data_IF_892155014501
#
_entry.id   IF_892155014501
#
_cell.length_a   1.000
_cell.length_b   1.000
_cell.length_c   1.000
_cell.angle_alpha   90.00
_cell.angle_beta   90.00
_cell.angle_gamma   90.00
#
_symmetry.space_group_name_H-M   'P 1'
#
loop_
_entity.id
_entity.type
_entity.pdbx_description
1 polymer ?
#
# COMPACT_ATOMS: atom_id res chain seq x y z
N UNK A 1 -3.94 12.25 45.80
CA UNK A 1 -3.79 11.56 44.27
C UNK A 1 -3.45 12.48 43.34
N UNK A 2 -2.73 12.91 42.40
CA UNK A 2 -2.95 13.78 41.06
C UNK A 2 -3.52 13.13 39.79
N UNK A 3 -4.31 14.50 39.44
CA UNK A 3 -5.81 13.26 38.69
C UNK A 3 -5.26 12.93 37.45
N UNK A 4 -5.55 11.90 37.11
CA UNK A 4 -5.52 11.16 35.91
C UNK A 4 -5.60 11.99 34.78
N UNK A 5 -4.01 12.09 34.01
CA UNK A 5 -4.38 13.21 32.80
C UNK A 5 -5.74 12.46 31.79
N UNK A 6 -6.57 13.15 31.49
CA UNK A 6 -7.80 12.51 30.69
C UNK A 6 -6.62 12.66 29.09
N UNK A 7 -6.02 11.40 28.85
CA UNK A 7 -5.97 10.74 27.95
C UNK A 7 -6.56 11.32 26.41
N UNK A 8 -5.63 12.51 25.49
CA UNK A 8 -6.74 13.07 24.80
C UNK A 8 -7.01 11.50 23.51
N UNK A 9 -8.37 11.44 23.24
CA UNK A 9 -8.78 10.75 22.59
C UNK A 9 -8.40 10.67 21.18
N UNK A 10 -7.09 9.89 21.17
CA UNK A 10 -6.41 9.51 19.81
C UNK A 10 -7.18 8.88 18.68
N UNK A 11 -7.47 9.73 17.72
CA UNK A 11 -8.63 9.61 16.42
C UNK A 11 -7.78 8.39 15.41
N UNK A 12 -7.48 7.66 15.51
CA UNK A 12 -7.13 6.99 14.77
C UNK A 12 -6.59 5.08 15.01
N UNK A 13 -5.88 5.18 16.16
CA UNK A 13 -5.81 3.77 16.48
C UNK A 13 -7.30 3.25 16.82
N UNK A 14 -7.88 2.87 15.74
CA UNK A 14 -9.01 2.73 15.47
C UNK A 14 -9.76 2.29 16.56
N UNK A 15 -11.27 2.56 17.33
CA UNK A 15 -11.74 2.17 17.84
C UNK A 15 -11.84 0.41 17.92
N UNK A 16 -11.48 -0.54 17.20
CA UNK A 16 -11.01 -1.60 16.90
C UNK A 16 -10.01 -1.96 17.74
N UNK A 17 -8.67 -1.29 17.37
CA UNK A 17 -7.34 -1.78 18.90
C UNK A 17 -8.10 -1.56 19.87
N UNK A 18 -8.45 -0.29 19.72
CA UNK A 18 -8.75 -0.33 21.42
C UNK A 18 -10.16 -1.21 21.95
N UNK A 19 -10.72 -1.44 21.34
CA UNK A 19 -11.76 -2.53 21.87
C UNK A 19 -10.97 -3.65 22.28
N UNK A 20 -9.82 -4.09 21.55
CA UNK A 20 -9.39 -5.78 21.56
C UNK A 20 -7.97 -5.25 22.55
N UNK A 21 -8.07 -4.19 23.35
CA UNK A 21 -7.10 -3.26 24.42
C UNK A 21 -5.44 -3.87 23.54
N UNK A 22 -5.35 -3.39 22.14
CA UNK A 22 -3.87 -3.76 21.58
C UNK A 22 -3.99 -2.23 21.59
N UNK A 23 -2.41 -1.84 22.13
CA UNK A 23 -1.90 -0.41 21.57
C UNK A 23 -1.84 0.50 19.95
N UNK A 24 -2.84 1.03 20.23
CA UNK A 24 -2.98 2.11 19.14
C UNK A 24 -2.03 2.82 18.62
N UNK A 25 -1.14 2.78 17.31
CA UNK A 25 -0.41 3.80 16.95
C UNK A 25 -1.24 5.23 16.12
N UNK A 26 -1.07 6.45 17.25
CA UNK A 26 -1.72 7.85 16.53
C UNK A 26 -1.05 8.29 15.07
N UNK A 27 -2.38 8.70 14.38
CA UNK A 27 -2.31 8.90 13.02
C UNK A 27 -1.46 10.12 13.17
N UNK A 28 -1.43 10.64 13.89
CA UNK A 28 -0.68 12.08 14.15
C UNK A 28 0.59 11.97 14.23
N UNK A 29 1.32 10.66 14.95
CA UNK A 29 2.59 10.57 14.63
C UNK A 29 3.16 10.30 13.03
N UNK A 30 2.38 9.74 12.25
CA UNK A 30 3.17 9.78 11.09
C UNK A 30 2.54 11.19 10.30
N UNK A 31 1.64 11.71 10.47
CA UNK A 31 1.37 13.37 9.95
C UNK A 31 2.54 14.08 10.34
N UNK A 32 3.20 14.29 11.55
CA UNK A 32 3.97 15.32 12.09
C UNK A 32 4.97 14.86 11.50
N UNK A 33 5.47 13.97 11.50
CA UNK A 33 6.67 13.08 10.51
C UNK A 33 6.74 13.51 8.90
N UNK A 34 5.86 13.27 8.48
CA UNK A 34 5.72 13.76 7.05
C UNK A 34 5.92 15.28 6.79
N UNK A 35 5.18 15.73 8.18
CA UNK A 35 5.08 17.53 7.60
C UNK A 35 6.37 17.72 7.77
N UNK A 36 7.11 17.11 8.97
CA UNK A 36 8.94 17.77 8.68
C UNK A 36 9.30 17.57 7.94
N UNK A 37 9.28 16.33 7.27
CA UNK A 37 10.16 16.17 5.89
C UNK A 37 9.70 17.16 5.12
N UNK A 38 7.95 17.22 4.76
CA UNK A 38 7.43 18.25 3.77
C UNK A 38 8.61 19.59 3.90
N UNK A 39 8.36 20.34 4.58
CA UNK A 39 8.92 21.37 5.35
C UNK A 39 10.59 21.42 5.01
N UNK A 40 11.26 20.31 5.21
CA UNK A 40 12.86 20.05 4.72
C UNK A 40 13.12 20.02 3.61
N UNK A 41 12.24 19.06 3.05
CA UNK A 41 12.38 18.85 1.71
C UNK A 41 12.35 20.26 0.69
N UNK A 42 10.85 20.88 0.94
CA UNK A 42 10.60 22.19 0.37
C UNK A 42 11.92 23.08 0.80
N UNK A 43 12.63 23.68 2.00
CA UNK A 43 13.34 24.85 2.59
C UNK A 43 14.20 24.23 1.29
N UNK A 44 15.14 23.12 1.24
CA UNK A 44 16.32 22.55 0.53
C UNK A 44 16.26 22.09 -0.76
N UNK A 45 14.64 22.71 -1.47
CA UNK A 45 14.49 22.47 -2.91
C UNK A 45 15.11 20.97 -2.60
N UNK A 46 15.16 20.07 -2.46
CA UNK A 46 15.15 18.63 -2.09
C UNK A 46 13.78 17.38 -2.79
N UNK A 47 14.86 16.44 -3.81
CA UNK A 47 13.69 15.38 -3.93
C UNK A 47 12.90 14.81 -2.17
N UNK A 48 12.23 14.69 -2.60
CA UNK A 48 11.34 13.17 -0.95
C UNK A 48 10.54 12.63 -1.86
N UNK A 49 10.82 11.10 -1.34
CA UNK A 49 9.21 10.09 -1.45
C UNK A 49 8.98 10.12 0.08
N UNK A 50 7.47 9.64 -0.02
CA UNK A 50 7.29 9.51 1.47
C UNK A 50 6.38 8.18 1.03
N UNK A 51 7.01 7.52 1.89
CA UNK A 51 6.42 5.85 1.51
C UNK A 51 5.41 5.14 2.26
N UNK A 52 4.70 4.54 1.74
CA UNK A 52 3.34 3.85 2.39
C UNK A 52 2.33 4.22 3.07
N UNK A 53 2.29 5.64 2.57
CA UNK A 53 1.23 6.61 3.21
C UNK A 53 -0.15 5.89 3.96
N UNK A 54 -0.29 6.00 5.00
CA UNK A 54 -1.57 5.15 5.79
C UNK A 54 -2.69 6.52 5.92
N UNK A 55 -2.78 7.27 6.30
CA UNK A 55 -3.84 8.84 7.08
C UNK A 55 -4.63 9.70 6.22
N UNK A 56 -5.33 9.89 6.61
CA UNK A 56 -6.23 11.33 5.38
C UNK A 56 -4.97 12.44 5.50
N UNK A 57 -4.41 12.53 7.04
CA UNK A 57 -3.55 14.00 7.18
C UNK A 57 -2.87 13.94 6.59
N UNK A 58 -2.15 12.72 6.38
CA UNK A 58 -0.42 13.07 5.33
C UNK A 58 -0.95 12.94 4.18
N UNK A 59 -2.10 12.77 3.58
CA UNK A 59 -2.58 12.45 2.08
C UNK A 59 -2.97 14.14 2.09
N UNK A 60 -3.64 15.25 2.87
CA UNK A 60 -3.87 16.35 2.85
C UNK A 60 -2.85 17.18 3.34
N UNK A 61 -1.57 16.87 3.77
CA UNK A 61 -0.68 17.24 4.12
C UNK A 61 0.26 17.43 1.91
N UNK A 62 0.85 16.14 1.64
CA UNK A 62 1.21 15.99 0.60
C UNK A 62 0.51 16.88 -0.18
N UNK A 63 -0.75 17.01 -0.54
CA UNK A 63 -1.30 17.72 -1.37
C UNK A 63 -1.29 19.15 -1.14
N UNK A 64 -0.65 19.59 0.06
CA UNK A 64 -0.50 21.44 -0.02
C UNK A 64 0.66 20.98 -0.24
N UNK A 65 1.95 20.43 -0.21
CA UNK A 65 3.27 20.61 -0.53
C UNK A 65 3.52 20.11 -1.44
N UNK A 66 2.69 19.31 -2.77
CA UNK A 66 3.03 18.95 -3.62
C UNK A 66 2.73 19.90 -4.69
N UNK A 67 4.43 20.29 -5.59
CA UNK A 67 4.73 21.39 -6.63
C UNK A 67 4.73 20.98 -8.01
N UNK A 68 4.43 21.31 -9.21
CA UNK A 68 4.95 21.01 -10.63
C UNK A 68 6.03 20.13 -10.96
N UNK A 69 7.06 20.69 -9.93
CA UNK A 69 8.60 20.41 -10.25
C UNK A 69 8.85 19.24 -9.92
N UNK A 70 7.59 18.28 -9.18
CA UNK A 70 7.79 16.88 -9.02
C UNK A 70 9.30 16.27 -7.66
N UNK A 71 9.48 17.17 -7.11
CA UNK A 71 10.26 17.05 -5.89
C UNK A 71 9.49 15.94 -5.24
N UNK A 72 8.44 16.58 -5.13
CA UNK A 72 7.70 15.71 -3.40
C UNK A 72 6.89 14.78 -4.80
N UNK A 73 7.31 13.21 -4.28
CA UNK A 73 6.17 12.35 -4.43
C UNK A 73 6.27 11.25 -3.31
N UNK A 74 4.70 10.29 -3.33
CA UNK A 74 4.38 10.08 -2.34
C UNK A 74 3.67 8.46 -3.63
N UNK A 75 3.45 7.64 -2.37
CA UNK A 75 3.12 5.99 -2.83
C UNK A 75 2.14 5.30 -1.67
N UNK A 76 1.16 4.32 -1.69
CA UNK A 76 0.47 3.65 -0.96
C UNK A 76 0.58 2.11 -1.33
N UNK A 77 0.43 1.40 -0.30
CA UNK A 77 0.82 0.53 -0.89
C UNK A 77 -1.02 -0.63 -1.13
N UNK A 78 -0.88 -1.58 -1.72
CA UNK A 78 -1.99 -2.35 -1.59
C UNK A 78 -3.07 -2.46 -0.40
N UNK A 79 -2.40 -3.49 0.47
CA UNK A 79 -2.97 -3.32 1.54
C UNK A 79 -3.83 -2.48 2.23
N UNK A 80 -3.24 -1.09 2.27
CA UNK A 80 -4.00 0.10 2.87
C UNK A 80 -4.74 0.67 2.05
N UNK A 81 -5.01 0.02 0.77
CA UNK A 81 -6.11 0.49 -0.12
C UNK A 81 -7.18 -0.72 0.18
N UNK A 82 -7.16 -1.52 0.46
CA UNK A 82 -7.91 -2.89 0.48
C UNK A 82 -8.56 -3.39 1.85
N UNK A 83 -7.57 -3.02 2.79
CA UNK A 83 -7.97 -3.49 4.21
C UNK A 83 -8.60 -2.25 4.92
N UNK A 84 -9.66 -2.29 5.82
CA UNK A 84 -9.44 -1.39 7.24
C UNK A 84 -9.56 -2.07 8.43
N UNK A 85 -9.43 -1.41 9.58
CA UNK A 85 -9.21 -1.40 11.18
C UNK A 85 -10.31 -2.28 11.25
N UNK A 86 -11.61 -2.44 10.78
CA UNK A 86 -12.47 -3.38 10.76
C UNK A 86 -12.39 -4.59 10.33
N UNK A 87 -11.15 -4.87 9.57
CA UNK A 87 -10.99 -6.50 8.81
C UNK A 87 -9.34 -6.72 9.89
N UNK A 88 -9.68 -6.32 10.93
CA UNK A 88 -8.24 -6.66 11.78
C UNK A 88 -9.64 -7.50 12.43
N UNK A 89 -9.93 -9.02 12.54
CA UNK A 89 -10.59 -10.03 13.19
C UNK A 89 -9.43 -10.93 14.10
N UNK A 90 -9.93 -11.36 14.96
CA UNK A 90 -9.38 -12.42 15.69
C UNK A 90 -7.64 -12.40 16.18
N UNK A 91 -7.53 -11.10 15.68
CA UNK A 91 -6.15 -10.76 16.47
C UNK A 91 -5.05 -11.67 14.70
N UNK A 92 -5.58 -11.26 13.82
CA UNK A 92 -4.94 -11.92 12.45
C UNK A 92 -3.75 -10.97 12.27
N UNK A 93 -2.35 -11.29 12.29
CA UNK A 93 -1.17 -11.33 12.83
C UNK A 93 -0.61 -10.75 11.03
N UNK A 94 -1.29 -11.41 10.18
CA UNK A 94 -1.10 -10.95 9.02
C UNK A 94 -1.46 -9.47 8.15
N UNK A 95 -2.48 -9.03 9.20
CA UNK A 95 -2.67 -7.51 9.20
C UNK A 95 -1.79 -6.61 10.39
N UNK A 96 -1.31 -7.63 10.79
CA UNK A 96 -0.09 -6.39 11.94
C UNK A 96 1.14 -5.90 10.50
N UNK A 97 0.87 -4.59 10.32
CA UNK A 97 1.19 -3.86 9.18
C UNK A 97 2.40 -2.34 9.73
N UNK A 98 3.60 -1.84 9.23
CA UNK A 98 3.65 -0.59 9.47
C UNK A 98 4.12 -0.06 8.33
N UNK A 99 3.51 1.72 8.15
CA UNK A 99 2.32 1.98 9.76
C UNK A 99 1.32 1.04 9.17
N UNK A 100 0.31 0.83 10.39
CA UNK A 100 -0.65 -0.05 10.54
C UNK A 100 -2.04 0.02 9.30
N UNK A 101 -2.81 -0.81 9.34
CA UNK A 101 -4.19 -0.54 8.84
C UNK A 101 -4.96 0.41 9.64
N UNK A 102 -5.49 1.49 9.27
CA UNK A 102 -6.17 2.64 9.40
C UNK A 102 -7.65 2.64 9.47
N UNK A 103 -8.86 3.26 10.02
CA UNK A 103 -10.58 3.12 9.52
C UNK A 103 -10.49 3.75 7.92
N UNK A 104 -11.90 3.38 7.67
CA UNK A 104 -12.37 3.85 6.85
C UNK A 104 -12.26 5.13 6.36
N UNK A 105 -12.41 5.99 7.03
CA UNK A 105 -11.70 7.35 6.40
C UNK A 105 -10.34 7.76 5.79
N UNK A 106 -9.47 6.57 6.63
CA UNK A 106 -8.45 7.35 6.13
C UNK A 106 -8.23 6.56 4.41
N UNK A 107 -8.02 5.05 4.53
CA UNK A 107 -8.42 4.53 3.17
C UNK A 107 -9.43 4.62 2.20
N UNK A 108 -10.53 5.69 2.59
CA UNK A 108 -11.35 6.18 1.32
C UNK A 108 -10.50 7.69 1.15
N UNK A 109 -9.35 8.47 1.91
CA UNK A 109 -8.72 9.53 1.44
C UNK A 109 -7.72 8.98 0.86
N UNK A 110 -7.30 7.65 1.02
CA UNK A 110 -5.64 7.17 0.25
C UNK A 110 -6.02 7.06 -1.49
N UNK A 111 -7.72 6.18 -1.42
CA UNK A 111 -8.18 5.95 -2.75
C UNK A 111 -8.49 7.37 -3.26
N UNK A 112 -8.89 8.45 -2.81
CA UNK A 112 -9.07 9.68 -3.61
C UNK A 112 -7.74 10.48 -3.98
N UNK A 113 -6.44 10.17 -2.95
CA UNK A 113 -5.27 10.59 -3.28
C UNK A 113 -4.63 9.72 -4.50
N UNK A 114 -4.57 8.38 -4.31
CA UNK A 114 -3.98 7.62 -5.78
C UNK A 114 -5.26 8.31 -6.74
N UNK A 115 -6.44 8.43 -6.98
CA UNK A 115 -6.76 9.05 -7.86
C UNK A 115 -6.72 10.04 -8.47
N UNK A 116 -6.62 11.20 -7.60
CA UNK A 116 -6.47 12.49 -8.41
C UNK A 116 -5.15 12.63 -8.36
N UNK A 117 -4.08 12.05 -8.31
CA UNK A 117 -2.30 11.99 -8.30
C UNK A 117 -1.98 12.58 -7.27
N UNK A 118 -2.83 12.97 -5.73
CA UNK A 118 -1.35 13.31 -4.70
C UNK A 118 -0.84 12.49 -4.57
N UNK A 119 -1.18 11.16 -5.05
CA UNK A 119 -0.14 10.05 -4.48
C UNK A 119 0.14 9.47 -5.87
N UNK A 120 1.47 9.33 -5.60
CA UNK A 120 2.19 9.41 -7.62
C UNK A 120 1.86 7.97 -7.70
N UNK A 121 2.23 6.88 -6.87
CA UNK A 121 2.45 5.19 -7.40
C UNK A 121 1.86 4.42 -6.55
N UNK A 122 2.03 2.77 -6.63
CA UNK A 122 1.68 2.35 -5.55
C UNK A 122 2.94 1.14 -5.69
N UNK A 123 3.36 0.70 -4.55
CA UNK A 123 4.22 -0.35 -3.77
C UNK A 123 3.83 -1.07 -3.05
N UNK A 124 4.14 -2.55 -3.01
CA UNK A 124 3.96 -3.60 -2.81
C UNK A 124 3.79 -3.59 -0.91
N UNK A 125 5.00 -2.68 -0.59
CA UNK A 125 5.60 -2.83 0.63
C UNK A 125 5.33 -4.68 1.06
N UNK A 126 6.54 -5.58 0.27
CA UNK A 126 6.21 -7.03 0.23
C UNK A 126 7.24 -6.96 1.42
N UNK A 127 7.10 -7.77 2.63
CA UNK A 127 7.68 -8.21 3.70
C UNK A 127 7.51 -9.46 3.97
N UNK A 128 8.48 -10.40 3.52
CA UNK A 128 8.57 -12.10 3.69
C UNK A 128 8.42 -12.00 4.97
N UNK A 129 7.95 -12.62 6.02
CA UNK A 129 8.12 -13.22 7.77
C UNK A 129 8.00 -15.04 7.35
N UNK A 130 8.76 -15.79 8.50
CA UNK A 130 8.26 -17.13 8.38
C UNK A 130 7.25 -17.03 9.70
N UNK A 131 6.99 -18.26 9.37
CA UNK A 131 5.72 -18.93 9.97
C UNK A 131 5.88 -18.68 11.66
N UNK A 132 7.03 -18.91 12.53
CA UNK A 132 7.29 -18.45 14.06
C UNK A 132 7.13 -16.91 13.94
N UNK A 133 7.44 -15.78 13.16
CA UNK A 133 7.40 -14.69 13.35
C UNK A 133 5.99 -14.32 13.37
N UNK A 134 5.10 -15.41 12.86
CA UNK A 134 4.08 -14.54 12.40
C UNK A 134 3.10 -15.19 13.30
N UNK A 135 3.12 -16.68 14.14
CA UNK A 135 2.33 -17.53 14.39
C UNK A 135 2.23 -17.44 16.70
N UNK A 136 2.48 -15.77 16.82
CA UNK A 136 2.48 -15.80 18.23
C UNK A 136 1.59 -14.84 18.31
N UNK A 137 1.67 -13.73 19.74
CA UNK A 137 0.59 -12.84 20.07
C UNK A 137 0.53 -11.66 18.59
N UNK A 138 -0.19 -10.96 18.84
CA UNK A 138 -0.71 -9.79 17.74
C UNK A 138 0.84 -8.83 18.22
N UNK A 139 0.94 -8.96 19.61
CA UNK A 139 1.44 -7.69 20.39
C UNK A 139 3.19 -7.91 19.56
N UNK A 140 3.84 -9.39 19.81
CA UNK A 140 4.56 -10.01 18.94
C UNK A 140 5.42 -10.17 17.91
N UNK A 141 4.02 -10.25 16.79
CA UNK A 141 4.20 -10.52 15.89
C UNK A 141 5.04 -9.81 15.03
N UNK A 142 5.74 -10.14 13.61
CA UNK A 142 6.54 -9.33 13.38
C UNK A 142 5.65 -8.20 12.11
N UNK A 143 6.19 -7.15 11.87
CA UNK A 143 5.37 -6.09 11.13
C UNK A 143 5.62 -6.87 9.40
N UNK A 144 5.00 -6.93 8.71
CA UNK A 144 4.85 -6.92 7.16
C UNK A 144 4.03 -8.08 6.85
N UNK A 145 3.45 -7.63 5.61
CA UNK A 145 3.08 -8.61 5.09
C UNK A 145 3.45 -9.66 3.22
N UNK A 146 3.39 -10.16 2.80
CA UNK A 146 3.76 -10.76 1.23
C UNK A 146 2.45 -9.56 0.36
N UNK A 147 2.87 -8.98 -0.61
CA UNK A 147 1.58 -8.39 -1.20
C UNK A 147 2.08 -8.65 -2.64
N UNK A 148 3.12 -9.23 -3.43
CA UNK A 148 3.69 -9.28 -4.98
C UNK A 148 2.48 -9.65 -5.71
N UNK A 149 2.36 -10.92 -5.69
CA UNK A 149 1.15 -11.87 -6.06
C UNK A 149 -0.05 -10.98 -6.21
N UNK A 150 -0.52 -10.81 -5.03
CA UNK A 150 -2.20 -10.38 -4.87
C UNK A 150 -2.20 -9.32 -5.06
N UNK A 151 -1.24 -8.18 -5.76
CA UNK A 151 -1.08 -6.63 -6.05
C UNK A 151 -2.25 -6.12 -7.02
N UNK A 152 -2.08 -6.49 -8.04
CA UNK A 152 -2.15 -6.61 -9.37
C UNK A 152 -3.97 -6.94 -9.19
N UNK A 153 -4.45 -7.85 -8.62
CA UNK A 153 -6.04 -8.21 -8.33
C UNK A 153 -6.69 -7.58 -6.67
N UNK A 154 -5.74 -6.81 -6.20
CA UNK A 154 -6.39 -5.94 -4.98
C UNK A 154 -6.66 -4.91 -5.60
N UNK A 155 -5.32 -3.99 -5.89
CA UNK A 155 -5.81 -2.58 -6.61
C UNK A 155 -6.85 -2.54 -7.67
N UNK A 156 -6.76 -3.34 -8.57
CA UNK A 156 -7.54 -3.65 -9.95
C UNK A 156 -8.75 -3.70 -8.61
N UNK A 157 -9.21 -4.95 -8.32
CA UNK A 157 -10.82 -4.84 -7.55
C UNK A 157 -11.24 -3.34 -7.17
N UNK A 158 -10.24 -2.77 -6.30
CA UNK A 158 -10.39 -1.23 -5.06
C UNK A 158 -10.49 -0.43 -6.15
N UNK A 159 -9.68 -0.28 -6.71
CA UNK A 159 -10.04 1.00 -7.87
C UNK A 159 -10.62 1.39 -9.00
N UNK A 160 -9.79 0.16 -9.64
CA UNK A 160 -10.81 0.40 -11.02
C UNK A 160 -12.25 -0.34 -11.12
N UNK A 161 -12.60 -1.53 -10.24
CA UNK A 161 -14.10 -1.88 -10.40
C UNK A 161 -14.97 -1.18 -9.42
N UNK A 162 -14.34 -0.75 -7.76
CA UNK A 162 -15.08 -0.47 -7.33
C UNK A 162 -15.17 1.30 -7.06
N UNK A 163 -14.14 1.72 -7.61
CA UNK A 163 -14.13 3.07 -7.23
C UNK A 163 -13.74 3.60 -8.40
N UNK A 164 -14.01 3.15 -10.06
CA UNK A 164 -13.97 3.70 -11.40
C UNK A 164 -13.10 4.51 -12.17
N UNK A 165 -11.46 4.24 -11.38
CA UNK A 165 -10.62 4.43 -11.63
C UNK A 165 -10.34 3.87 -13.36
N UNK A 166 -9.57 4.37 -14.55
CA UNK A 166 -8.92 3.60 -15.31
C UNK A 166 -8.11 2.69 -15.33
N UNK A 167 -8.59 1.67 -16.27
CA UNK A 167 -6.97 0.43 -15.92
C UNK A 167 -5.89 1.09 -16.25
N UNK A 168 -5.86 2.13 -17.81
CA UNK A 168 -4.60 2.87 -18.08
C UNK A 168 -4.14 3.52 -16.66
N UNK A 169 -5.02 4.03 -15.98
CA UNK A 169 -4.26 5.09 -14.77
C UNK A 169 -3.98 4.49 -14.15
N UNK A 170 -4.61 3.36 -13.75
CA UNK A 170 -3.38 2.10 -12.65
C UNK A 170 -2.57 1.75 -13.16
N UNK A 171 -2.98 1.14 -14.40
CA UNK A 171 -1.34 0.31 -14.75
C UNK A 171 0.30 1.56 -15.13
N UNK A 172 -0.56 2.90 -14.72
CA UNK A 172 0.52 3.86 -14.96
C UNK A 172 0.92 4.28 -13.40
N UNK A 173 0.58 4.24 -12.21
CA UNK A 173 0.60 3.80 -10.89
C UNK A 173 1.30 2.73 -10.79
N UNK A 174 1.58 1.44 -11.34
CA UNK A 174 2.27 0.58 -11.29
C UNK A 174 3.26 0.18 -11.84
N UNK A 175 3.50 1.24 -13.16
CA UNK A 175 4.46 0.66 -14.17
C UNK A 175 5.41 2.07 -14.40
N UNK A 176 5.09 2.94 -15.13
CA UNK A 176 5.53 4.56 -15.32
C UNK A 176 5.67 5.01 -14.18
N UNK A 177 4.72 5.41 -13.64
CA UNK A 177 4.90 6.64 -12.22
C UNK A 177 6.38 6.27 -11.23
N UNK A 178 6.04 4.63 -10.63
CA UNK A 178 7.54 3.99 -10.02
C UNK A 178 8.76 4.43 -10.64
N UNK A 179 8.64 4.15 -11.56
CA UNK A 179 9.90 4.67 -12.69
C UNK A 179 10.59 6.13 -12.77
N UNK A 180 9.57 7.08 -13.18
CA UNK A 180 9.25 8.42 -12.89
C UNK A 180 10.09 8.58 -11.40
N UNK A 181 9.52 7.84 -10.16
CA UNK A 181 9.89 8.21 -9.13
C UNK A 181 11.85 7.76 -8.73
N UNK A 182 11.96 6.96 -9.55
CA UNK A 182 13.02 6.21 -9.46
C UNK A 182 14.19 6.97 -10.36
N UNK A 183 13.57 7.72 -11.38
CA UNK A 183 14.66 8.29 -12.19
C UNK A 183 15.32 7.12 -13.17
N UNK A 184 14.26 6.22 -13.64
CA UNK A 184 14.67 5.18 -14.22
C UNK A 184 14.11 4.95 -15.52
N UNK A 185 14.92 4.48 -16.57
CA UNK A 185 14.23 4.27 -18.13
C UNK A 185 12.61 4.25 -18.65
N UNK A 186 12.05 4.84 -19.20
CA UNK A 186 10.35 4.44 -18.87
C UNK A 186 9.99 3.96 -20.13
N UNK A 187 11.30 4.10 -21.53
CA UNK A 187 10.61 3.51 -22.54
C UNK A 187 10.55 2.09 -23.08
N UNK A 188 10.19 1.25 -22.56
CA UNK A 188 10.12 -0.19 -22.62
C UNK A 188 10.26 -0.51 -23.38
N UNK A 189 8.75 -0.67 -24.73
CA UNK A 189 8.43 -0.71 -26.09
C UNK A 189 8.96 0.01 -27.07
N UNK A 190 10.21 0.13 -27.26
CA UNK A 190 11.35 0.83 -28.36
C UNK A 190 11.96 -0.44 -28.78
N UNK A 191 11.97 -0.50 -30.06
CA UNK A 191 12.51 -1.47 -31.00
C UNK A 191 14.06 -1.41 -31.01
N UNK A 192 13.95 -3.02 -30.67
CA UNK A 192 15.95 -2.95 -30.21
C UNK A 192 16.13 -3.37 -28.56
N UNK A 193 15.32 -2.77 -28.13
CA UNK A 193 15.00 -3.50 -26.33
C UNK A 193 14.66 -4.29 -25.85
N UNK A 194 15.55 -5.19 -25.05
CA UNK A 194 14.87 -6.44 -24.48
C UNK A 194 13.28 -5.96 -24.09
N UNK A 195 12.36 -6.90 -24.31
CA UNK A 195 11.44 -6.98 -24.04
C UNK A 195 11.34 -7.89 -22.39
N UNK A 196 10.41 -6.72 -21.67
CA UNK A 196 9.47 -6.66 -20.25
C UNK A 196 8.01 -6.84 -20.32
N UNK A 197 7.28 -7.94 -20.78
CA UNK A 197 5.75 -7.67 -20.85
C UNK A 197 5.66 -8.47 -19.84
N UNK A 198 4.40 -7.83 -19.00
CA UNK A 198 3.69 -8.62 -18.44
C UNK A 198 1.64 -8.55 -19.58
N UNK A 199 1.54 -9.53 -19.16
CA UNK A 199 -0.07 -9.81 -20.20
C UNK A 199 -0.75 -10.29 -19.40
N UNK A 200 -2.07 -9.73 -18.82
CA UNK A 200 -2.90 -9.97 -17.95
C UNK A 200 -4.38 -9.40 -18.17
N UNK A 201 -5.24 -10.73 -17.52
CA UNK A 201 -6.84 -10.38 -17.19
C UNK A 201 -7.60 -9.53 -16.60
N UNK A 202 -8.05 -8.52 -16.79
CA UNK A 202 -8.53 -7.30 -15.55
C UNK A 202 -9.87 -7.77 -15.52
N UNK A 203 -10.33 -8.77 -15.82
CA UNK A 203 -11.99 -9.15 -15.74
C UNK A 203 -11.68 -10.60 -14.94
N UNK A 204 -10.74 -11.01 -14.99
CA UNK A 204 -10.75 -12.66 -14.25
C UNK A 204 -10.92 -12.20 -12.95
N UNK A 205 -12.33 -12.96 -12.57
CA UNK A 205 -12.79 -13.28 -10.80
C UNK A 205 -11.99 -14.71 -10.25
N UNK A 206 -11.30 -14.31 -9.06
CA UNK A 206 -10.54 -15.83 -8.62
C UNK A 206 -10.32 -15.50 -7.02
N UNK A 207 -10.32 -16.69 -6.36
CA UNK A 207 -9.40 -16.76 -4.69
C UNK A 207 -8.36 -16.94 -4.76
N UNK A 208 -7.80 -15.92 -3.99
CA UNK A 208 -5.91 -15.65 -3.83
C UNK A 208 -6.02 -16.89 -2.59
N UNK A 209 -4.76 -18.05 -3.05
CA UNK A 209 -5.12 -19.16 -2.27
C UNK A 209 -3.03 -19.67 -1.94
N UNK A 210 -3.07 -20.27 -1.28
CA UNK A 210 -1.30 -20.50 -1.27
C UNK A 210 -1.23 -21.21 -2.26
N UNK A 211 -1.48 -21.65 -3.46
CA UNK A 211 -1.11 -22.33 -4.91
C UNK A 211 -1.14 -20.98 -5.76
N UNK A 212 -1.38 -19.70 -5.26
CA UNK A 212 -0.90 -18.34 -5.94
C UNK A 212 0.44 -17.43 -5.44
N UNK A 213 0.60 -18.16 -4.25
CA UNK A 213 2.11 -17.69 -3.83
C UNK A 213 3.48 -18.34 -4.42
N UNK A 214 4.12 -17.29 -5.24
CA UNK A 214 5.67 -17.90 -5.65
C UNK A 214 6.75 -17.27 -4.43
N UNK A 215 6.47 -16.36 -3.76
CA UNK A 215 7.39 -16.12 -2.52
C UNK A 215 7.72 -17.31 -1.30
N UNK A 216 8.67 -17.36 -1.13
CA UNK A 216 9.23 -18.23 0.32
C UNK A 216 8.45 -17.63 1.45
N UNK A 217 7.21 -17.15 1.67
CA UNK A 217 6.62 -17.13 2.98
C UNK A 217 5.00 -17.09 2.51
N UNK A 218 4.39 -17.33 3.27
CA UNK A 218 2.68 -17.02 3.16
C UNK A 218 1.86 -16.41 3.98
N UNK A 219 2.70 -15.82 5.01
CA UNK A 219 2.02 -14.43 5.53
C UNK A 219 0.97 -13.17 4.24
N UNK A 220 0.21 -13.71 4.74
CA UNK A 220 -0.73 -12.75 3.96
C UNK A 220 -2.02 -12.78 4.16
N UNK A 221 -2.57 -11.81 4.44
CA UNK A 221 -3.99 -11.43 4.79
C UNK A 221 -5.18 -11.51 3.33
N UNK A 222 -4.48 -11.70 2.24
CA UNK A 222 -5.50 -12.01 1.19
C UNK A 222 -5.55 -13.28 0.87
N UNK A 223 -5.06 -14.43 1.54
CA UNK A 223 -5.64 -16.01 1.33
C UNK A 223 -6.99 -15.92 1.60
N UNK A 224 -7.68 -16.57 0.44
CA UNK A 224 -9.25 -16.36 0.71
C UNK A 224 -10.32 -15.32 -0.06
N UNK A 225 -9.37 -13.99 -0.16
CA UNK A 225 -10.02 -13.13 -0.47
C UNK A 225 -10.16 -13.24 -2.05
N UNK A 226 -12.11 -12.84 -2.39
CA UNK A 226 -12.07 -12.75 -4.24
C UNK A 226 -11.09 -11.67 -4.45
N UNK A 227 -10.76 -11.63 -5.30
CA UNK A 227 -9.30 -10.98 -6.71
C UNK A 227 -10.08 -10.76 -8.26
N UNK A 228 -9.81 -9.57 -7.82
CA UNK A 228 -10.63 -9.30 -9.50
C UNK A 228 -9.47 -8.69 -10.37
N UNK A 229 -9.22 -9.33 -12.09
CA UNK A 229 -8.25 -9.28 -12.40
C UNK A 229 -6.72 -10.14 -12.01
N UNK A 230 -6.13 -11.22 -13.02
CA UNK A 230 -5.17 -11.93 -12.91
C UNK A 230 -4.05 -11.86 -13.77
N UNK A 231 -2.54 -11.69 -13.71
CA UNK A 231 -1.38 -12.18 -14.62
C UNK A 231 -1.69 -13.36 -14.79
N UNK A 232 -1.26 -13.25 -16.67
CA UNK A 232 -1.45 -14.78 -16.87
C UNK A 232 -0.14 -15.30 -17.90
N UNK A 233 0.51 -14.23 -18.06
CA UNK A 233 2.30 -14.31 -18.77
C UNK A 233 3.27 -13.26 -18.53
N UNK A 234 3.90 -13.38 -18.16
CA UNK A 234 5.48 -12.39 -17.37
C UNK A 234 6.62 -12.97 -18.88
N UNK A 235 7.05 -12.21 -19.53
CA UNK A 235 8.09 -12.38 -20.24
C UNK A 235 9.19 -10.77 -19.64
N UNK A 236 10.03 -11.29 -19.41
CA UNK A 236 11.24 -11.21 -18.65
C UNK A 236 12.47 -12.01 -19.05
N UNK A 237 14.04 -10.85 -19.27
CA UNK A 237 14.90 -11.68 -19.37
C UNK A 237 15.51 -12.79 -20.61
N UNK A 238 14.20 -12.63 -21.32
CA UNK A 238 13.87 -13.19 -22.89
C UNK A 238 13.27 -14.58 -22.34
N UNK A 239 12.86 -15.01 -20.99
CA UNK A 239 11.81 -15.95 -20.88
C UNK A 239 10.50 -15.68 -20.47
N UNK A 240 10.12 -16.49 -20.66
CA UNK A 240 8.12 -16.10 -20.77
C UNK A 240 7.98 -17.62 -19.74
N UNK A 241 6.79 -16.96 -18.99
CA UNK A 241 6.26 -17.17 -17.90
C UNK A 241 5.10 -17.66 -17.74
N UNK A 242 4.59 -18.75 -17.46
CA UNK A 242 3.07 -18.81 -17.30
C UNK A 242 2.28 -18.99 -16.01
N UNK A 243 1.40 -17.93 -15.17
CA UNK A 243 1.33 -17.97 -14.31
C UNK A 243 -0.45 -18.61 -13.74
#
# INVERSE_FOLDING_TARGET
RPPRSTQSRSSAASDVYKRQGLKGNNSLAEAMMVYRDLLLATSLNARLHILHVSTKESVDLIKKFKSKDGLITSEVSPHHLYFSDEDIQEFNTNLKVGPPIRGKADRKKLIEGIKSGIIDCIATDHAPHTLEDKETTFNDAAFGLIGLESCFGAVNKVLVKNNGMSLKSLIEKLTVNPRKVMNIDRDLFEIGKKAQITILDPNQKWTFSNQDIYSKSSNSPFIGEEMIGKVKYVLSKSKFYTL
#
